data_IF_999450913563
#
_entry.id   IF_999450913563
#
_cell.length_a   1.000
_cell.length_b   1.000
_cell.length_c   1.000
_cell.angle_alpha   90.00
_cell.angle_beta   90.00
_cell.angle_gamma   90.00
#
_symmetry.space_group_name_H-M   'P 1'
#
loop_
_entity.id
_entity.type
_entity.pdbx_description
1 polymer ?
#
# COMPACT_ATOMS: atom_id res chain seq x y z
N UNK A 1 58.28 17.96 14.27
CA UNK A 1 57.19 17.83 14.89
C UNK A 1 56.08 18.51 14.62
N UNK A 2 55.22 17.90 13.83
CA UNK A 2 54.35 18.61 12.98
C UNK A 2 52.85 17.64 13.85
N UNK A 3 51.84 18.70 13.77
CA UNK A 3 50.35 17.84 15.07
C UNK A 3 49.20 18.00 13.99
N UNK A 4 48.70 17.44 13.73
CA UNK A 4 47.57 16.82 13.15
C UNK A 4 46.38 17.86 12.83
N UNK A 5 45.89 18.03 11.62
CA UNK A 5 44.42 18.36 12.32
C UNK A 5 43.10 17.93 11.58
N UNK A 6 42.50 16.85 12.73
CA UNK A 6 41.80 15.71 11.76
C UNK A 6 40.47 16.90 11.84
N UNK A 7 40.11 17.14 10.30
CA UNK A 7 38.79 17.72 9.97
C UNK A 7 37.25 16.28 10.84
N UNK A 8 36.84 16.92 11.43
CA UNK A 8 35.41 16.16 11.90
C UNK A 8 34.18 16.31 11.17
N UNK A 9 33.73 15.62 10.15
CA UNK A 9 33.00 15.81 9.08
C UNK A 9 31.43 15.64 10.09
N UNK A 10 30.85 16.59 10.80
CA UNK A 10 30.01 16.44 11.48
C UNK A 10 28.61 16.16 10.11
N UNK A 11 28.29 14.83 10.06
CA UNK A 11 27.21 14.06 9.20
C UNK A 11 25.81 14.07 9.90
N UNK A 12 25.48 15.41 10.14
CA UNK A 12 24.01 15.74 10.53
C UNK A 12 23.22 14.78 9.49
N UNK A 13 22.57 13.48 10.46
CA UNK A 13 21.53 12.86 9.68
C UNK A 13 20.41 13.65 9.94
N UNK A 14 19.77 14.01 8.68
CA UNK A 14 19.05 14.44 8.61
C UNK A 14 17.80 13.44 8.98
N UNK A 15 17.13 13.28 10.18
CA UNK A 15 16.06 12.24 10.42
C UNK A 15 14.58 12.97 9.39
N UNK A 16 14.64 12.37 8.40
CA UNK A 16 13.33 11.85 7.47
C UNK A 16 12.12 12.11 8.73
N UNK A 17 11.15 13.31 8.41
CA UNK A 17 9.99 13.30 9.87
C UNK A 17 9.39 12.73 8.47
N UNK A 18 8.54 11.81 9.25
CA UNK A 18 7.50 10.78 9.02
C UNK A 18 6.30 11.69 8.50
N UNK A 19 5.87 11.53 7.10
CA UNK A 19 4.81 12.25 6.72
C UNK A 19 3.74 12.30 7.08
N UNK A 20 2.55 13.57 7.74
CA UNK A 20 1.50 14.11 8.43
C UNK A 20 0.54 12.51 7.82
N UNK A 21 0.54 11.83 6.88
CA UNK A 21 -0.07 10.57 6.43
C UNK A 21 0.16 9.39 6.87
N UNK A 22 1.51 9.23 7.01
CA UNK A 22 2.23 8.15 7.87
C UNK A 22 1.73 8.49 9.37
N UNK A 23 2.31 9.89 9.63
CA UNK A 23 1.51 10.06 11.11
C UNK A 23 -0.19 9.70 11.65
N UNK A 24 -1.01 9.89 11.03
CA UNK A 24 -2.31 9.67 10.86
C UNK A 24 -2.76 8.31 11.12
N UNK A 25 -1.90 7.63 9.97
CA UNK A 25 -1.77 6.02 9.96
C UNK A 25 -1.62 5.61 11.23
N UNK A 26 -0.76 5.70 11.88
CA UNK A 26 0.06 5.02 13.08
C UNK A 26 -1.23 5.49 14.08
N UNK A 27 -1.75 6.82 14.39
CA UNK A 27 -2.29 7.33 14.97
C UNK A 27 -3.95 6.55 14.99
N UNK A 28 -4.08 6.19 14.42
CA UNK A 28 -4.98 5.29 13.82
C UNK A 28 -5.29 3.77 14.56
N UNK A 29 -4.98 3.99 15.85
CA UNK A 29 -4.86 2.42 16.28
C UNK A 29 -6.25 2.75 17.13
N UNK A 30 -6.96 1.61 17.16
CA UNK A 30 -7.83 1.10 18.07
C UNK A 30 -9.48 1.58 17.94
N UNK A 31 -9.54 0.70 16.36
CA UNK A 31 -10.98 -0.03 16.38
C UNK A 31 -10.64 -0.96 16.89
N UNK A 32 -11.89 -2.15 17.82
CA UNK A 32 -11.53 -3.34 17.90
C UNK A 32 -12.01 -3.63 16.70
N UNK A 33 -11.44 -4.61 15.84
CA UNK A 33 -11.68 -5.45 14.57
C UNK A 33 -12.93 -6.05 14.73
N UNK A 34 -13.33 -6.79 15.62
CA UNK A 34 -14.49 -7.05 15.93
C UNK A 34 -15.74 -6.55 16.01
N UNK A 35 -15.62 -5.52 15.78
CA UNK A 35 -17.15 -4.32 16.10
C UNK A 35 -17.36 -3.99 14.32
N UNK A 36 -18.13 -4.07 13.81
CA UNK A 36 -18.70 -3.56 11.88
C UNK A 36 -18.29 -2.22 11.63
N UNK A 37 -18.14 -1.73 12.80
CA UNK A 37 -17.42 -0.17 12.29
C UNK A 37 -16.22 0.49 11.88
N UNK A 38 -15.03 -1.04 12.86
CA UNK A 38 -13.98 -0.97 12.19
C UNK A 38 -13.62 -1.17 10.40
N UNK A 39 -14.04 -2.13 9.69
CA UNK A 39 -13.99 -2.07 8.28
C UNK A 39 -14.64 -0.82 7.73
N UNK A 40 -15.43 -0.04 7.95
CA UNK A 40 -15.74 1.30 7.50
C UNK A 40 -15.02 2.34 7.97
N UNK A 41 -14.05 2.22 8.86
CA UNK A 41 -13.45 3.27 9.42
C UNK A 41 -12.18 3.00 8.46
N UNK A 42 -11.38 1.56 8.15
CA UNK A 42 -10.70 1.18 7.28
C UNK A 42 -10.86 1.92 5.91
N UNK A 43 -11.81 1.26 5.62
CA UNK A 43 -12.31 2.42 3.96
C UNK A 43 -12.44 3.56 3.54
N UNK A 44 -12.54 3.72 5.06
CA UNK A 44 -12.39 5.89 4.63
C UNK A 44 -10.94 6.23 5.42
N UNK A 45 -10.13 6.20 5.37
CA UNK A 45 -8.75 5.75 6.08
C UNK A 45 -8.09 5.49 4.01
N UNK A 46 -8.48 4.91 3.37
CA UNK A 46 -7.97 4.33 2.02
C UNK A 46 -8.60 5.23 1.00
N UNK A 47 -9.59 5.75 0.85
CA UNK A 47 -10.66 7.10 0.57
C UNK A 47 -9.69 8.35 0.75
N UNK A 48 -9.39 8.66 2.10
CA UNK A 48 -7.84 9.66 2.56
C UNK A 48 -6.56 9.18 1.92
N UNK A 49 -5.97 8.01 1.66
CA UNK A 49 -4.94 7.81 1.34
C UNK A 49 -4.67 8.13 -0.62
N UNK A 50 -6.00 8.22 -1.10
CA UNK A 50 -5.92 8.65 -2.47
C UNK A 50 -6.80 9.78 -2.60
N UNK A 51 -6.97 10.77 -1.90
CA UNK A 51 -8.00 11.86 -2.24
C UNK A 51 -6.41 12.90 -3.15
N UNK A 52 -7.26 13.36 -3.74
CA UNK A 52 -6.81 14.51 -4.71
C UNK A 52 -5.79 13.58 -5.86
N UNK A 53 -4.89 12.02 -5.49
CA UNK A 53 -4.07 11.70 -6.01
C UNK A 53 -4.29 11.56 -7.64
N UNK A 54 -3.27 11.91 -9.04
CA UNK A 54 -4.21 12.01 -10.26
C UNK A 54 -3.61 9.88 -10.94
N UNK A 55 -4.67 9.85 -11.50
CA UNK A 55 -4.79 8.49 -11.47
C UNK A 55 -4.39 8.08 -13.28
N UNK A 56 -3.41 7.47 -13.61
CA UNK A 56 -3.09 7.16 -14.51
C UNK A 56 -3.91 5.44 -15.08
N UNK A 57 -4.20 5.37 -16.49
CA UNK A 57 -4.39 3.89 -16.67
C UNK A 57 -3.88 3.41 -17.97
N UNK A 58 -3.97 2.59 -17.58
CA UNK A 58 -3.47 1.47 -19.17
C UNK A 58 -4.40 0.14 -19.29
N UNK A 59 -5.01 0.00 -20.73
CA UNK A 59 -5.23 -1.46 -20.95
C UNK A 59 -4.50 -2.04 -21.20
N UNK A 60 -4.24 -3.31 -21.59
CA UNK A 60 -3.14 -3.89 -22.48
C UNK A 60 -4.35 -5.72 -21.77
N UNK A 61 -4.14 -5.85 -23.20
CA UNK A 61 -5.28 -7.39 -23.86
C UNK A 61 -6.94 -7.24 -22.55
N UNK A 62 -7.35 -7.98 -21.86
CA UNK A 62 -7.98 -8.18 -21.08
C UNK A 62 -7.64 -7.21 -19.82
N UNK A 63 -6.42 -7.44 -19.58
CA UNK A 63 -6.37 -6.52 -18.52
C UNK A 63 -6.32 -4.74 -18.11
N UNK A 64 -6.76 -4.59 -17.22
CA UNK A 64 -6.64 -3.15 -16.95
C UNK A 64 -5.75 -2.72 -15.99
N UNK A 65 -4.47 -1.61 -15.87
CA UNK A 65 -4.02 -1.37 -14.88
C UNK A 65 -4.25 -0.11 -14.47
N UNK A 66 -3.94 0.32 -13.40
CA UNK A 66 -4.20 1.98 -12.31
C UNK A 66 -3.06 2.34 -11.71
N UNK A 67 -2.99 3.45 -11.84
CA UNK A 67 -1.94 3.83 -10.73
C UNK A 67 -2.30 5.26 -10.46
N UNK A 68 -2.48 5.59 -9.12
CA UNK A 68 -2.69 6.48 -8.47
C UNK A 68 -1.49 7.53 -8.05
N UNK A 69 -1.13 8.42 -8.42
CA UNK A 69 0.49 9.23 -7.77
C UNK A 69 -0.34 10.47 -6.81
N UNK A 70 -0.08 11.17 -5.91
CA UNK A 70 0.00 12.49 -5.33
C UNK A 70 1.41 12.69 -4.53
N UNK A 71 1.74 13.70 -4.97
CA UNK A 71 2.99 14.84 -5.19
C UNK A 71 4.58 14.12 -5.67
N UNK A 72 3.91 13.24 -6.58
CA UNK A 72 5.07 12.52 -7.06
C UNK A 72 5.00 11.21 -6.75
N UNK A 73 4.43 10.53 -5.51
CA UNK A 73 4.96 9.28 -5.18
C UNK A 73 3.34 8.49 -4.96
N UNK A 74 3.82 7.00 -5.64
CA UNK A 74 2.61 6.21 -5.92
C UNK A 74 2.04 6.01 -4.29
N UNK A 75 0.52 6.34 -4.62
CA UNK A 75 -0.19 5.76 -3.17
C UNK A 75 -0.92 5.01 -3.41
N UNK A 76 -1.43 4.44 -4.97
CA UNK A 76 -2.07 3.28 -5.11
C UNK A 76 -1.67 2.55 -6.05
N UNK A 77 -1.83 1.42 -6.41
CA UNK A 77 -1.90 0.86 -7.67
C UNK A 77 -3.07 -0.48 -7.81
N UNK A 78 -3.14 -0.89 -8.99
CA UNK A 78 -4.27 -1.87 -9.26
C UNK A 78 -4.19 -2.51 -10.71
N UNK A 79 -4.50 -3.79 -10.71
CA UNK A 79 -4.55 -4.61 -12.07
C UNK A 79 -6.35 -5.20 -11.77
N UNK A 80 -7.02 -4.76 -12.90
CA UNK A 80 -8.12 -5.82 -12.91
C UNK A 80 -8.52 -6.44 -14.34
N UNK A 81 -9.06 -7.11 -14.22
CA UNK A 81 -10.14 -8.21 -15.60
C UNK A 81 -10.61 -6.97 -16.10
N UNK A 82 -10.60 -6.13 -16.96
CA UNK A 82 -11.64 -4.67 -17.73
C UNK A 82 -13.03 -5.05 -17.87
N UNK A 83 -13.27 -6.46 -18.12
CA UNK A 83 -14.92 -6.68 -18.22
C UNK A 83 -15.46 -7.25 -17.21
N UNK A 84 -14.66 -7.83 -15.66
CA UNK A 84 -15.24 -8.56 -14.64
C UNK A 84 -15.33 -7.56 -13.56
N UNK A 85 -14.15 -6.80 -13.48
CA UNK A 85 -13.77 -5.74 -12.27
C UNK A 85 -12.96 -6.53 -11.78
N UNK A 86 -12.93 -7.90 -11.52
CA UNK A 86 -11.75 -8.42 -10.43
C UNK A 86 -10.51 -8.55 -11.07
N UNK A 87 -9.77 -8.47 -9.39
CA UNK A 87 -8.50 -8.20 -9.46
C UNK A 87 -8.09 -7.76 -8.13
N UNK A 88 -6.88 -6.68 -8.38
CA UNK A 88 -6.35 -6.27 -6.79
C UNK A 88 -6.08 -5.11 -6.49
N UNK A 89 -6.21 -4.36 -5.70
CA UNK A 89 -5.75 -2.65 -5.49
C UNK A 89 -4.73 -2.77 -4.22
N UNK A 90 -3.40 -2.10 -4.20
CA UNK A 90 -2.50 -2.06 -3.31
C UNK A 90 -2.93 -0.28 -2.75
N UNK A 91 -2.91 -0.22 -1.55
CA UNK A 91 -2.70 1.28 -1.39
C UNK A 91 -1.18 1.31 -0.38
N UNK A 92 -0.42 2.68 -0.65
CA UNK A 92 0.84 3.15 -0.08
C UNK A 92 0.93 4.02 0.72
N UNK A 93 1.75 3.77 1.65
CA UNK A 93 2.10 5.21 2.40
C UNK A 93 3.60 4.97 2.39
N UNK A 94 4.37 6.39 2.01
CA UNK A 94 5.92 6.71 2.07
C UNK A 94 6.28 5.06 1.59
N UNK A 95 6.03 4.12 0.26
CA UNK A 95 6.52 3.69 -0.16
C UNK A 95 5.94 2.17 0.14
N UNK A 96 5.56 2.13 1.37
CA UNK A 96 5.09 0.74 1.94
C UNK A 96 3.57 0.57 1.91
N UNK A 97 3.16 -1.02 1.42
CA UNK A 97 1.59 -1.42 0.88
C UNK A 97 1.17 -1.45 2.65
N UNK A 98 -0.13 -1.32 2.62
CA UNK A 98 -0.74 -1.01 4.08
C UNK A 98 -1.93 -0.97 4.17
N UNK A 99 -2.42 -1.44 2.62
CA UNK A 99 -3.72 -2.40 2.33
C UNK A 99 -3.53 -3.04 0.93
N UNK A 100 -4.28 -4.05 1.13
CA UNK A 100 -4.82 -4.79 -0.15
C UNK A 100 -6.01 -5.09 -0.33
N UNK A 101 -6.90 -5.02 -1.54
CA UNK A 101 -8.04 -5.09 -1.85
C UNK A 101 -8.65 -6.32 -2.92
N UNK A 102 -9.03 -7.22 -2.78
CA UNK A 102 -9.95 -8.09 -3.64
C UNK A 102 -11.63 -7.88 -4.09
N UNK A 103 -11.60 -7.27 -4.97
CA UNK A 103 -12.96 -7.09 -5.36
C UNK A 103 -13.61 -8.14 -5.56
N UNK A 104 -13.46 -9.24 -5.96
CA UNK A 104 -14.27 -10.63 -6.18
C UNK A 104 -15.04 -11.60 -4.69
N UNK A 105 -13.84 -11.44 -3.68
CA UNK A 105 -14.68 -11.91 -2.48
C UNK A 105 -14.61 -10.54 -1.70
N UNK A 106 -14.84 -9.72 -1.30
CA UNK A 106 -14.75 -8.26 -0.72
C UNK A 106 -13.97 -8.61 0.15
N UNK A 107 -12.39 -8.93 -0.26
CA UNK A 107 -11.56 -9.66 1.13
C UNK A 107 -10.53 -8.23 0.85
N UNK A 108 -10.47 -7.31 2.19
CA UNK A 108 -9.47 -6.66 2.44
C UNK A 108 -8.68 -7.01 3.64
N UNK A 109 -7.09 -6.63 3.58
CA UNK A 109 -5.94 -7.07 4.22
C UNK A 109 -5.39 -5.63 4.56
N UNK A 110 -5.09 -5.69 6.04
CA UNK A 110 -4.14 -4.20 6.16
C UNK A 110 -3.17 -4.94 6.67
N UNK A 111 -1.65 -4.02 6.54
CA UNK A 111 -0.90 -4.45 6.73
C UNK A 111 0.12 -3.26 7.73
N UNK A 112 0.92 -3.82 8.61
CA UNK A 112 2.01 -3.13 9.77
C UNK A 112 3.38 -3.11 9.39
N UNK A 113 4.13 -2.40 9.01
CA UNK A 113 5.54 -3.04 8.39
C UNK A 113 6.04 -4.43 7.97
N UNK A 114 4.94 -4.37 6.43
CA UNK A 114 5.48 -5.39 5.90
C UNK A 114 4.46 -6.85 6.88
N UNK A 115 3.82 -6.81 7.95
CA UNK A 115 3.38 -7.93 8.48
C UNK A 115 1.82 -7.38 8.58
N UNK A 116 1.07 -8.80 7.95
CA UNK A 116 -0.30 -8.99 7.89
C UNK A 116 -1.05 -8.55 9.46
N UNK A 117 -2.04 -7.17 10.18
CA UNK A 117 -2.47 -6.94 11.21
C UNK A 117 -3.72 -7.58 11.23
N UNK A 118 -5.06 -7.49 10.25
CA UNK A 118 -5.89 -7.28 10.13
C UNK A 118 -6.12 -7.80 8.77
N UNK A 119 -7.73 -8.44 8.42
CA UNK A 119 -8.50 -8.87 7.46
C UNK A 119 -9.75 -9.13 7.31
N UNK A 120 -10.46 -8.61 6.44
CA UNK A 120 -12.01 -8.67 6.55
C UNK A 120 -12.03 -8.96 5.19
N UNK A 121 -13.50 -10.17 5.13
CA UNK A 121 -14.13 -10.39 4.17
C UNK A 121 -15.33 -10.34 4.58
N UNK A 122 -16.12 -9.81 3.10
CA UNK A 122 -17.69 -9.24 3.31
C UNK A 122 -17.78 -8.15 4.46
N UNK A 123 -16.36 -7.22 5.04
CA UNK A 123 -16.85 -6.58 6.04
C UNK A 123 -16.53 -7.47 7.43
N UNK A 124 -16.93 -8.75 7.28
CA UNK A 124 -16.82 -9.12 8.69
C UNK A 124 -15.44 -9.55 8.85
N UNK A 125 -14.09 -9.49 10.34
CA UNK A 125 -13.37 -9.76 10.36
C UNK A 125 -13.31 -10.93 11.01
N UNK A 126 -12.16 -11.48 10.13
CA UNK A 126 -11.73 -12.64 10.82
C UNK A 126 -10.07 -12.80 11.44
N UNK A 127 -10.48 -13.85 12.18
CA UNK A 127 -10.01 -13.97 13.63
C UNK A 127 -8.57 -14.90 13.35
N UNK A 128 -8.59 -15.58 12.02
CA UNK A 128 -7.42 -17.03 11.92
C UNK A 128 -7.38 -16.80 10.21
N UNK A 129 -6.03 -17.32 10.59
CA UNK A 129 -5.00 -17.09 9.36
C UNK A 129 -4.63 -18.18 9.47
N UNK A 130 -4.27 -19.14 8.51
CA UNK A 130 -3.24 -19.94 8.81
C UNK A 130 -1.88 -19.28 8.61
N UNK A 131 -0.78 -19.55 8.67
CA UNK A 131 0.51 -19.18 8.93
C UNK A 131 0.95 -19.15 7.12
N UNK A 132 1.02 -20.35 6.68
CA UNK A 132 0.73 -20.28 4.96
C UNK A 132 0.61 -19.35 4.31
N UNK A 133 -0.77 -19.29 4.82
CA UNK A 133 -1.80 -17.98 3.76
C UNK A 133 -1.20 -16.56 4.16
N UNK A 134 -0.72 -16.32 5.33
CA UNK A 134 0.04 -15.26 6.28
C UNK A 134 1.22 -14.52 5.47
N UNK A 135 1.78 -15.97 4.93
CA UNK A 135 3.02 -15.53 4.53
C UNK A 135 3.39 -15.25 3.30
N UNK A 136 2.13 -15.56 2.18
CA UNK A 136 2.42 -15.58 1.19
C UNK A 136 1.45 -14.22 0.63
N UNK A 137 0.48 -13.95 2.00
CA UNK A 137 0.24 -12.57 1.48
C UNK A 137 1.10 -11.17 2.00
N UNK A 138 1.58 -11.56 2.54
CA UNK A 138 2.88 -10.50 3.36
C UNK A 138 3.78 -11.04 1.57
N UNK A 139 4.16 -11.56 1.25
CA UNK A 139 5.48 -11.62 0.12
C UNK A 139 4.33 -10.51 -0.88
N UNK A 140 2.90 -11.06 -1.39
CA UNK A 140 2.48 -10.36 -1.98
C UNK A 140 2.47 -8.63 -2.07
N UNK A 141 2.28 -8.07 -0.61
CA UNK A 141 2.56 -6.73 -0.25
C UNK A 141 3.79 -6.48 -0.21
N UNK A 142 4.51 -7.27 -0.85
CA UNK A 142 6.38 -6.51 -1.30
C UNK A 142 6.78 -6.55 -2.40
N UNK A 143 6.02 -7.76 -3.38
CA UNK A 143 6.05 -7.75 -4.55
C UNK A 143 4.86 -7.38 -5.24
N UNK A 144 3.99 -7.24 -4.75
CA UNK A 144 2.69 -7.26 -6.34
C UNK A 144 2.40 -5.78 -6.57
N UNK A 145 3.13 -4.59 -5.78
CA UNK A 145 3.08 -3.36 -6.60
C UNK A 145 4.08 -3.11 -8.22
N UNK A 146 5.28 -3.79 -7.60
CA UNK A 146 6.26 -3.59 -8.90
C UNK A 146 5.68 -4.40 -10.21
N UNK A 147 4.89 -5.20 -9.62
CA UNK A 147 4.71 -5.81 -11.39
C UNK A 147 3.34 -4.77 -12.11
N UNK A 148 2.66 -3.96 -11.43
CA UNK A 148 2.05 -3.85 -12.07
C UNK A 148 2.13 -1.98 -12.39
N UNK A 149 3.72 -1.67 -11.38
CA UNK A 149 4.60 -0.80 -12.30
C UNK A 149 5.28 -0.81 -12.91
N UNK A 150 5.73 -1.95 -13.34
CA UNK A 150 6.20 -2.18 -14.29
C UNK A 150 5.46 -2.44 -16.02
N UNK A 151 4.55 -3.43 -15.69
CA UNK A 151 3.58 -3.09 -16.88
C UNK A 151 2.96 -2.00 -17.48
N UNK A 152 2.75 -0.78 -16.59
CA UNK A 152 2.67 0.81 -17.07
C UNK A 152 3.58 1.10 -17.74
N UNK A 153 4.80 0.77 -17.42
CA UNK A 153 5.80 2.08 -17.85
C UNK A 153 6.60 0.88 -19.28
N UNK A 154 5.88 0.19 -19.55
CA UNK A 154 6.99 -1.14 -20.73
C UNK A 154 5.99 -1.18 -22.13
N UNK A 155 5.26 0.11 -22.16
CA UNK A 155 4.86 0.42 -23.34
C UNK A 155 4.54 1.38 -24.07
N UNK A 156 5.37 2.22 -23.79
CA UNK A 156 6.44 3.52 -24.43
C UNK A 156 6.80 3.54 -25.59
N UNK A 157 7.03 2.37 -25.90
CA UNK A 157 7.68 2.14 -27.33
C UNK A 157 7.03 1.26 -28.68
N UNK A 158 5.66 1.39 -28.32
CA UNK A 158 5.45 0.86 -29.84
C UNK A 158 4.34 1.99 -30.69
#
# INVERSE_FOLDING_TARGET
MSILSAVLASSLLLAATPSPLAQRMDAHAVCNPATTNCFEQRVDQLIEIVAGCVETRKVDGPMTYTACTQNGELVSAAEFLTEEGDGVTYWLVAGEVVAIRFPHNETLLWFKNGRLVEAYEDGVFLDQFSELDTAYLEVMAEDGVAAIVQMMVEAGDQ
#
